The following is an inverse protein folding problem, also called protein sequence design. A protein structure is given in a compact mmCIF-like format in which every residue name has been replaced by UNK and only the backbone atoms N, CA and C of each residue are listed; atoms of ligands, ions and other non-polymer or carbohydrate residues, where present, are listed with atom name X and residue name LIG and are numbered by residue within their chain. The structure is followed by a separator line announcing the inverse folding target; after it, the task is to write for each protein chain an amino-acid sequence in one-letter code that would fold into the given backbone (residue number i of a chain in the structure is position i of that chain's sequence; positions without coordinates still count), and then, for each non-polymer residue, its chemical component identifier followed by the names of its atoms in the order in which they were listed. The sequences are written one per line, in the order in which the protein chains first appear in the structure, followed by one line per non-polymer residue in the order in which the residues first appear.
data_IF_858634842151
#
_entry.id   IF_858634842151
#
_cell.length_a   1.000
_cell.length_b   1.000
_cell.length_c   1.000
_cell.angle_alpha   90.00
_cell.angle_beta   90.00
_cell.angle_gamma   90.00
#
_symmetry.space_group_name_H-M   'P 1'
#
loop_
_entity.id
_entity.type
_entity.pdbx_description
1 polymer ?
#
# COMPACT_ATOMS: atom_id res chain seq x y z
N UNK A 1 10.10 -31.42 5.42
CA UNK A 1 8.85 -30.73 4.77
C UNK A 1 8.72 -29.09 4.46
N UNK A 2 7.92 -29.03 3.59
CA UNK A 2 7.74 -27.41 2.81
C UNK A 2 6.69 -26.84 3.89
N UNK A 3 6.85 -25.93 4.94
CA UNK A 3 6.30 -25.67 5.47
C UNK A 3 5.36 -24.52 4.76
N UNK A 4 3.90 -24.68 5.30
CA UNK A 4 3.13 -22.93 5.35
C UNK A 4 4.00 -22.22 6.26
N UNK A 5 3.86 -20.72 5.88
CA UNK A 5 4.58 -19.75 7.28
C UNK A 5 3.73 -18.30 6.65
N UNK A 6 3.37 -17.76 7.48
CA UNK A 6 2.26 -16.20 7.62
C UNK A 6 3.61 -15.08 8.83
N UNK A 7 3.98 -14.08 8.12
CA UNK A 7 4.02 -12.95 9.04
C UNK A 7 3.27 -11.87 9.11
N UNK A 8 2.63 -11.42 10.71
CA UNK A 8 2.13 -10.67 10.47
C UNK A 8 2.32 -9.32 11.26
N UNK A 9 2.81 -7.82 11.10
CA UNK A 9 3.66 -6.70 11.25
C UNK A 9 2.44 -5.77 11.67
N UNK A 10 2.23 -5.19 12.76
CA UNK A 10 2.06 -3.94 12.85
C UNK A 10 2.33 -3.01 13.56
N UNK A 11 2.21 -1.60 13.27
CA UNK A 11 2.52 -0.44 13.33
C UNK A 11 2.08 0.70 13.63
N UNK A 12 1.90 1.57 14.59
CA UNK A 12 1.25 2.61 15.14
C UNK A 12 2.34 3.97 15.21
N UNK A 13 1.55 4.99 14.99
CA UNK A 13 2.69 6.19 15.58
C UNK A 13 1.78 7.71 14.93
N UNK A 14 2.67 8.42 14.70
CA UNK A 14 2.52 9.77 14.47
C UNK A 14 3.07 9.77 13.00
N UNK A 15 2.86 10.78 11.96
CA UNK A 15 3.16 11.42 10.63
C UNK A 15 3.15 12.99 10.52
N UNK A 16 4.09 13.64 10.35
CA UNK A 16 4.23 14.71 9.70
C UNK A 16 3.95 14.87 8.33
N UNK A 17 3.17 15.60 7.70
CA UNK A 17 2.86 15.90 6.37
C UNK A 17 2.83 17.10 5.85
N UNK A 18 4.09 16.96 4.94
CA UNK A 18 3.93 18.51 4.18
C UNK A 18 3.39 18.23 2.35
N UNK A 19 2.39 18.94 2.51
CA UNK A 19 1.82 19.23 0.92
C UNK A 19 1.87 20.33 0.36
N UNK A 20 2.41 20.52 -1.05
CA UNK A 20 2.19 21.24 -1.60
C UNK A 20 1.00 21.38 -2.96
N UNK A 21 0.75 22.42 -2.52
CA UNK A 21 -0.52 22.98 -3.65
C UNK A 21 -0.25 23.33 -4.98
N UNK A 22 -0.35 22.58 -5.82
CA UNK A 22 0.17 22.62 -7.58
C UNK A 22 -0.57 24.49 -7.89
N UNK A 23 -1.41 24.81 -7.44
CA UNK A 23 -2.72 25.53 -7.28
C UNK A 23 -1.47 27.31 -7.10
N UNK A 24 -1.52 28.31 -7.86
CA UNK A 24 -0.57 29.34 -7.72
C UNK A 24 -1.08 29.99 -6.45
N UNK A 25 -2.10 29.85 -5.53
CA UNK A 25 -2.99 30.68 -4.57
C UNK A 25 -2.73 30.19 -2.88
N UNK A 26 -2.26 28.62 -3.38
CA UNK A 26 -2.90 27.60 -2.09
C UNK A 26 -1.38 27.53 -1.08
N UNK A 27 -0.37 27.70 -1.16
CA UNK A 27 0.73 27.56 -0.63
C UNK A 27 1.01 25.66 -0.13
N UNK A 28 2.19 26.15 1.05
CA UNK A 28 2.40 24.83 1.30
C UNK A 28 1.27 24.18 2.68
N UNK A 29 0.75 23.13 2.66
CA UNK A 29 0.31 22.58 4.08
C UNK A 29 0.96 21.83 4.71
N UNK A 30 0.82 22.05 5.85
CA UNK A 30 1.46 21.04 7.05
C UNK A 30 0.30 20.59 7.94
N UNK A 31 0.65 19.38 8.18
CA UNK A 31 -0.78 18.17 8.97
C UNK A 31 0.23 17.57 9.76
N UNK A 32 -0.18 16.85 11.59
CA UNK A 32 0.25 15.66 11.95
C UNK A 32 -1.01 14.83 11.27
N UNK A 33 -0.68 13.48 11.39
CA UNK A 33 -1.71 12.31 11.31
C UNK A 33 -1.21 11.23 11.98
N UNK A 34 -2.30 10.83 12.83
CA UNK A 34 -2.27 9.46 13.90
C UNK A 34 -1.28 8.36 12.55
N UNK A 35 -0.90 7.28 12.62
CA UNK A 35 -0.44 6.10 11.58
C UNK A 35 -1.07 5.12 12.68
N UNK A 36 -1.68 4.33 11.87
CA UNK A 36 -1.82 2.64 12.11
C UNK A 36 -1.79 1.48 10.34
N UNK A 37 -0.53 0.67 10.52
CA UNK A 37 -0.42 0.04 9.85
C UNK A 37 -0.65 -1.38 9.95
N UNK A 38 -1.29 -2.36 9.31
CA UNK A 38 -0.80 -4.00 9.13
C UNK A 38 -0.26 -4.44 7.92
N UNK A 39 0.84 -5.16 8.15
CA UNK A 39 1.53 -5.68 6.92
C UNK A 39 1.06 -7.10 7.43
N UNK A 40 1.33 -8.14 5.90
CA UNK A 40 0.77 -9.38 6.31
C UNK A 40 1.31 -10.63 4.75
N UNK A 41 2.14 -11.06 5.28
CA UNK A 41 2.90 -12.26 4.22
C UNK A 41 2.36 -13.64 4.55
N UNK A 42 1.93 -14.34 3.69
CA UNK A 42 1.49 -15.50 3.39
C UNK A 42 2.16 -16.49 1.95
N UNK A 43 2.73 -17.74 2.56
CA UNK A 43 3.52 -18.42 1.88
C UNK A 43 3.10 -19.88 1.46
N UNK A 44 2.94 -20.50 0.94
CA UNK A 44 2.63 -21.91 0.20
C UNK A 44 3.20 -22.63 -0.19
N UNK A 45 3.68 -23.60 -0.22
CA UNK A 45 4.76 -24.41 -0.99
C UNK A 45 5.94 -24.14 -2.10
N UNK A 46 6.69 -23.13 -1.36
CA UNK A 46 7.21 -22.37 -2.47
C UNK A 46 6.94 -21.60 -3.57
N UNK A 47 5.50 -21.96 -4.27
CA UNK A 47 5.51 -21.42 -5.20
C UNK A 47 3.75 -20.44 -5.19
N UNK A 48 3.37 -19.75 -4.00
CA UNK A 48 2.72 -18.91 -3.87
C UNK A 48 3.04 -18.04 -2.45
N UNK A 49 2.92 -16.85 -2.91
CA UNK A 49 3.25 -15.43 -1.92
C UNK A 49 2.60 -14.47 -2.22
N UNK A 50 1.56 -14.42 -1.18
CA UNK A 50 0.81 -13.26 -0.77
C UNK A 50 0.96 -12.01 -0.16
N UNK A 51 0.84 -10.93 -0.07
CA UNK A 51 1.44 -9.91 0.33
C UNK A 51 0.58 -8.63 0.04
N UNK A 52 0.36 -8.34 1.43
CA UNK A 52 -0.68 -6.74 1.82
C UNK A 52 -0.06 -6.09 2.57
N UNK A 53 -0.13 -4.68 2.65
CA UNK A 53 0.14 -3.55 3.28
C UNK A 53 -1.13 -3.03 3.39
N UNK A 54 -1.87 -2.67 4.42
CA UNK A 54 -2.74 -1.55 4.57
C UNK A 54 -2.44 -0.49 5.97
N UNK A 55 -2.29 0.73 5.24
CA UNK A 55 -2.17 1.83 6.35
C UNK A 55 -3.11 2.89 6.18
N UNK A 56 -3.66 3.41 7.61
CA UNK A 56 -4.61 4.52 7.73
C UNK A 56 -3.56 5.58 8.52
N UNK A 57 -4.12 6.80 7.98
CA UNK A 57 -3.87 7.88 8.81
C UNK A 57 -4.68 8.71 8.93
N UNK A 58 -5.57 8.92 9.88
CA UNK A 58 -6.39 9.78 10.68
C UNK A 58 -5.27 11.23 10.98
N UNK A 59 -6.20 12.02 10.44
CA UNK A 59 -6.20 13.48 10.18
C UNK A 59 -6.33 13.90 11.82
N UNK A 60 -4.92 14.55 12.48
CA UNK A 60 -5.26 14.70 14.04
C UNK A 60 -5.09 16.33 13.73
N UNK A 61 -4.37 17.27 12.95
CA UNK A 61 -4.87 18.69 12.84
C UNK A 61 -5.37 19.37 11.76
N UNK A 62 -5.93 18.30 10.87
CA UNK A 62 -6.75 17.95 9.89
C UNK A 62 -8.51 17.30 10.24
N UNK A 63 -9.14 18.36 11.16
CA UNK A 63 -10.17 17.29 11.41
C UNK A 63 -10.86 16.53 10.12
N UNK A 64 -11.40 15.52 10.71
CA UNK A 64 -12.58 14.71 9.97
C UNK A 64 -11.38 13.95 8.68
N UNK A 65 -10.25 14.04 8.51
CA UNK A 65 -9.57 13.94 7.19
C UNK A 65 -8.98 12.50 7.73
N UNK A 66 -9.43 11.29 6.52
CA UNK A 66 -8.57 10.40 6.30
C UNK A 66 -8.21 9.59 5.01
N UNK A 67 -6.61 9.19 5.24
CA UNK A 67 -5.83 8.89 4.38
C UNK A 67 -5.69 7.08 4.58
N UNK A 68 -5.81 6.60 3.33
CA UNK A 68 -5.47 5.09 3.25
C UNK A 68 -4.34 4.24 2.84
N UNK A 69 -3.78 3.66 2.45
CA UNK A 69 -2.36 3.17 1.56
C UNK A 69 -3.03 1.78 1.66
N UNK A 70 -3.39 1.27 0.64
CA UNK A 70 -3.37 -0.42 0.37
C UNK A 70 -2.76 -1.11 -0.60
N UNK A 71 -1.81 -1.80 -0.48
CA UNK A 71 -1.02 -2.65 -1.63
C UNK A 71 -1.69 -3.83 -1.25
N UNK A 72 -1.20 -5.02 -2.28
CA UNK A 72 -1.42 -6.14 -2.57
C UNK A 72 -0.99 -6.79 -3.58
N UNK A 73 0.27 -8.09 -3.24
CA UNK A 73 0.21 -8.78 -4.07
C UNK A 73 0.23 -10.32 -4.04
N UNK A 74 0.35 -10.80 -5.66
CA UNK A 74 0.33 -12.77 -5.43
C UNK A 74 1.41 -12.69 -6.42
N UNK A 75 2.03 -13.93 -6.23
CA UNK A 75 3.06 -14.29 -6.97
C UNK A 75 3.06 -15.54 -6.89
N UNK A 76 2.81 -16.00 -8.07
CA UNK A 76 2.89 -17.65 -8.21
C UNK A 76 3.88 -17.92 -9.29
N UNK A 77 4.87 -19.15 -8.38
CA UNK A 77 5.62 -19.89 -9.37
C UNK A 77 4.80 -21.29 -10.05
N UNK A 78 5.21 -21.04 -11.77
CA UNK A 78 5.11 -22.40 -12.14
C UNK A 78 5.86 -23.27 -11.83
N UNK A 79 6.17 -24.60 -12.10
CA UNK A 79 6.87 -25.57 -12.50
C UNK A 79 8.42 -25.62 -12.74
N UNK A 80 9.13 -24.99 -13.50
CA UNK A 80 9.95 -24.56 -13.71
C UNK A 80 11.28 -23.22 -14.13
N UNK A 81 10.81 -22.00 -13.37
CA UNK A 81 11.20 -20.81 -13.57
C UNK A 81 10.53 -19.70 -13.65
N UNK A 82 9.57 -19.84 -14.52
CA UNK A 82 8.35 -18.58 -14.76
C UNK A 82 7.48 -18.70 -14.38
N UNK A 83 7.11 -17.29 -13.57
CA UNK A 83 6.05 -16.85 -12.37
C UNK A 83 5.60 -15.74 -13.03
N UNK A 84 3.88 -15.66 -12.25
CA UNK A 84 2.96 -14.67 -12.40
C UNK A 84 2.97 -13.97 -11.25
N UNK A 85 3.24 -12.42 -11.42
CA UNK A 85 2.78 -11.64 -10.59
C UNK A 85 1.66 -10.57 -10.53
N UNK A 86 0.56 -10.55 -9.97
CA UNK A 86 -0.36 -9.27 -10.10
C UNK A 86 -0.06 -8.65 -8.59
N UNK A 87 -0.32 -7.36 -8.87
CA UNK A 87 -0.34 -6.03 -7.89
C UNK A 87 -1.59 -5.49 -7.99
N UNK A 88 -1.76 -4.89 -7.24
CA UNK A 88 -2.81 -3.65 -6.77
C UNK A 88 -2.44 -2.73 -5.30
N UNK A 89 -3.17 -1.74 -6.01
CA UNK A 89 -2.57 -0.60 -5.40
C UNK A 89 -4.05 0.32 -5.45
N UNK A 90 -4.39 1.09 -3.75
CA UNK A 90 -5.14 2.32 -4.09
C UNK A 90 -4.39 3.14 -2.72
N UNK A 91 -4.77 4.39 -3.41
CA UNK A 91 -3.96 5.27 -2.36
C UNK A 91 -5.60 6.51 -2.25
N UNK A 92 -6.44 6.79 -1.40
CA UNK A 92 -7.56 6.92 -0.68
C UNK A 92 -7.19 8.45 0.05
N UNK A 93 -7.90 9.13 -0.10
CA UNK A 93 -7.64 11.14 0.10
C UNK A 93 -9.14 11.08 0.43
N UNK A 94 -10.10 11.61 1.79
CA UNK A 94 -11.39 11.90 1.56
C UNK A 94 -11.46 13.93 1.83
N UNK A 95 -10.42 13.95 1.54
CA UNK A 95 -10.08 15.53 1.41
C UNK A 95 -9.00 15.78 0.68
N UNK A 96 -8.78 15.40 -0.94
CA UNK A 96 -7.89 15.14 -1.33
C UNK A 96 -7.59 16.68 -2.27
N UNK A 97 -6.66 17.08 -2.56
CA UNK A 97 -6.10 18.12 -3.46
C UNK A 97 -7.23 18.68 -4.26
N UNK A 98 -7.79 20.08 -4.45
CA UNK A 98 -9.14 20.57 -5.74
C UNK A 98 -7.99 19.99 -7.04
N UNK A 99 -9.10 19.57 -7.43
CA UNK A 99 -8.75 18.82 -9.41
C UNK A 99 -7.95 17.03 -9.05
N UNK A 100 -7.68 17.11 -8.12
CA UNK A 100 -7.29 15.60 -7.29
C UNK A 100 -8.35 14.37 -7.19
N UNK A 101 -8.66 12.97 -7.84
CA UNK A 101 -9.41 11.98 -7.68
C UNK A 101 -9.43 11.46 -5.85
N UNK A 102 -10.84 11.17 -4.94
CA UNK A 102 -10.26 10.75 -3.86
C UNK A 102 -10.02 9.61 -3.65
N UNK A 103 -9.13 8.36 -5.02
CA UNK A 103 -8.82 7.54 -5.14
C UNK A 103 -8.05 7.51 -6.14
N UNK A 104 -6.77 7.22 -6.08
CA UNK A 104 -6.01 6.77 -6.93
C UNK A 104 -5.80 5.15 -6.82
N UNK A 105 -6.35 4.64 -7.79
CA UNK A 105 -5.76 2.97 -8.01
C UNK A 105 -5.42 2.22 -9.30
N UNK A 106 -4.75 1.25 -9.10
CA UNK A 106 -3.94 0.95 -10.61
C UNK A 106 -3.20 -0.50 -9.77
N UNK A 107 -3.48 -1.32 -11.30
CA UNK A 107 -2.71 -2.71 -10.74
C UNK A 107 -1.64 -2.47 -12.07
N UNK A 108 -1.12 -4.02 -11.74
CA UNK A 108 0.42 -4.57 -12.55
C UNK A 108 0.34 -6.01 -12.85
N UNK A 109 0.04 -6.59 -14.05
CA UNK A 109 0.45 -8.08 -14.39
C UNK A 109 1.42 -8.21 -15.04
N UNK A 110 2.63 -9.02 -13.68
CA UNK A 110 3.85 -9.55 -14.32
C UNK A 110 3.94 -10.31 -15.05
N UNK A 111 4.57 -10.95 -15.73
CA UNK A 111 5.24 -12.43 -16.38
C UNK A 111 6.61 -12.34 -16.18
N UNK A 112 7.31 -13.13 -15.57
CA UNK A 112 8.89 -13.20 -15.34
C UNK A 112 9.60 -14.83 -15.57
N UNK A 113 10.86 -14.93 -15.26
CA UNK A 113 11.48 -15.81 -15.23
C UNK A 113 12.19 -15.72 -14.06
N UNK A 114 12.70 -17.17 -13.56
CA UNK A 114 13.83 -17.16 -12.05
C UNK A 114 14.08 -18.08 -12.84
N UNK A 115 15.79 -17.87 -12.53
CA UNK A 115 17.09 -18.81 -12.85
C UNK A 115 17.64 -19.91 -11.68
N UNK A 116 16.98 -20.05 -10.47
CA UNK A 116 17.03 -20.63 -9.45
C UNK A 116 16.54 -21.83 -9.74
#
# INVERSE_FOLDING_TARGET
MMGRHANVDGVAGFAYTDQINQQASAGTQHSIDGVVAVEAEFYRFSALHFATSAWIYPGLTNAGRLRMTLNQSIYYKLTQGPYLRFSVYDYFDNQPQAGTPSNNVGGVLSVGWAFH
#
